data_IF_533222798007
#
_entry.id   IF_533222798007
#
_cell.length_a   1.000
_cell.length_b   1.000
_cell.length_c   1.000
_cell.angle_alpha   90.00
_cell.angle_beta   90.00
_cell.angle_gamma   90.00
#
_symmetry.space_group_name_H-M   'P 1'
#
loop_
_entity.id
_entity.type
_entity.pdbx_description
1 polymer ?
#
# COMPACT_ATOMS: atom_id res chain seq x y z
N UNK A 1 27.71 -6.11 -0.61
CA UNK A 1 26.07 -5.78 -0.20
C UNK A 1 25.60 -7.04 0.17
N UNK A 2 24.84 -6.92 1.24
CA UNK A 2 24.25 -8.56 1.31
C UNK A 2 23.06 -9.11 0.38
N UNK A 3 22.99 -8.59 -1.21
CA UNK A 3 21.89 -8.99 -2.06
C UNK A 3 22.10 -9.94 -2.87
N UNK A 4 23.39 -10.54 -2.96
CA UNK A 4 23.58 -12.06 -3.34
C UNK A 4 22.83 -12.89 -2.76
N UNK A 5 23.32 -12.91 -1.52
CA UNK A 5 22.54 -13.73 -0.36
C UNK A 5 21.07 -13.78 -0.19
N UNK A 6 20.47 -12.47 0.05
CA UNK A 6 19.10 -12.13 -0.22
C UNK A 6 18.57 -12.87 -1.21
N UNK A 7 18.63 -11.97 -2.19
CA UNK A 7 18.25 -12.56 -3.65
C UNK A 7 18.46 -14.18 -3.76
N UNK A 8 19.68 -15.14 -3.42
CA UNK A 8 19.40 -16.23 -3.94
C UNK A 8 18.49 -17.25 -2.71
N UNK A 9 18.07 -16.52 -1.82
CA UNK A 9 16.86 -16.57 -0.92
C UNK A 9 15.89 -16.59 -1.59
N UNK A 10 15.39 -15.49 -1.73
CA UNK A 10 13.96 -15.40 -2.45
C UNK A 10 13.77 -15.43 -3.87
N UNK A 11 14.84 -16.01 -4.01
CA UNK A 11 14.70 -16.83 -5.69
C UNK A 11 14.52 -18.41 -5.36
N UNK A 12 14.84 -18.54 -4.48
CA UNK A 12 15.11 -20.22 -4.17
C UNK A 12 13.49 -20.49 -3.23
N UNK A 13 13.13 -19.61 -2.89
CA UNK A 13 11.57 -19.29 -2.17
C UNK A 13 10.40 -19.63 -3.50
N UNK A 14 11.14 -19.08 -4.60
CA UNK A 14 10.51 -18.61 -6.09
C UNK A 14 9.60 -17.07 -5.86
N UNK A 15 10.01 -16.79 -4.58
CA UNK A 15 9.32 -14.81 -4.18
C UNK A 15 9.46 -14.41 -5.53
N UNK A 16 10.97 -13.68 -5.72
CA UNK A 16 11.63 -12.86 -7.22
C UNK A 16 11.53 -13.21 -8.01
N UNK A 17 11.30 -12.14 -9.06
CA UNK A 17 11.21 -12.19 -10.36
C UNK A 17 12.05 -12.88 -11.40
N UNK A 18 11.50 -13.61 -12.29
CA UNK A 18 13.06 -14.56 -13.03
C UNK A 18 13.33 -14.07 -14.53
N UNK A 19 12.04 -12.52 -14.72
CA UNK A 19 11.88 -11.95 -15.73
C UNK A 19 13.34 -11.27 -16.02
N UNK A 20 13.88 -11.40 -17.76
CA UNK A 20 14.66 -10.62 -18.24
C UNK A 20 14.86 -9.47 -17.89
N UNK A 21 13.98 -8.95 -18.44
CA UNK A 21 13.40 -7.43 -18.39
C UNK A 21 12.74 -7.11 -17.11
N UNK A 22 13.03 -5.22 -16.43
CA UNK A 22 12.47 -5.09 -15.21
C UNK A 22 10.69 -4.62 -15.54
N UNK A 23 10.35 -4.26 -16.81
CA UNK A 23 9.26 -3.83 -17.24
C UNK A 23 8.07 -5.51 -17.27
N UNK A 24 8.92 -6.72 -17.53
CA UNK A 24 7.84 -8.24 -17.24
C UNK A 24 8.20 -8.40 -15.51
N UNK A 25 9.05 -7.36 -14.93
CA UNK A 25 8.89 -7.96 -13.91
C UNK A 25 7.98 -7.07 -12.88
N UNK A 26 8.04 -5.87 -13.26
CA UNK A 26 7.36 -4.46 -12.20
C UNK A 26 5.90 -4.55 -12.91
N UNK A 27 5.03 -5.56 -12.27
CA UNK A 27 3.46 -5.69 -12.89
C UNK A 27 2.48 -6.11 -11.87
N UNK A 28 2.50 -4.74 -10.90
CA UNK A 28 1.61 -4.72 -9.83
C UNK A 28 0.31 -5.14 -10.35
N UNK A 29 -0.61 -5.94 -9.67
CA UNK A 29 -1.85 -6.30 -10.11
C UNK A 29 -2.12 -6.90 -11.67
N UNK A 30 -1.16 -7.39 -12.59
CA UNK A 30 -1.61 -7.48 -14.41
C UNK A 30 -1.58 -9.52 -13.14
N UNK A 31 -2.20 -9.65 -14.28
CA UNK A 31 -2.40 -11.27 -14.39
C UNK A 31 -0.74 -11.86 -15.27
N UNK A 32 -0.07 -11.15 -15.37
CA UNK A 32 1.63 -11.74 -16.03
C UNK A 32 2.41 -11.48 -14.98
N UNK A 33 2.00 -11.11 -13.60
CA UNK A 33 2.57 -10.43 -12.26
C UNK A 33 3.62 -12.54 -11.83
N UNK A 34 4.93 -12.46 -11.64
CA UNK A 34 5.18 -13.69 -11.71
C UNK A 34 6.64 -13.79 -10.63
N UNK A 35 6.67 -12.52 -9.57
CA UNK A 35 7.52 -12.38 -8.23
C UNK A 35 7.92 -11.17 -8.07
N UNK A 36 8.34 -10.66 -7.24
CA UNK A 36 8.95 -9.02 -6.66
C UNK A 36 10.46 -8.77 -7.72
N UNK A 37 9.80 -7.78 -7.94
CA UNK A 37 11.73 -7.28 -8.10
C UNK A 37 12.25 -6.52 -6.86
N UNK A 38 13.61 -6.77 -6.60
CA UNK A 38 14.16 -6.42 -4.99
C UNK A 38 14.51 -5.20 -5.18
N UNK A 39 14.15 -4.72 -4.11
CA UNK A 39 14.78 -2.84 -3.99
C UNK A 39 16.34 -2.89 -3.13
N UNK A 40 16.28 -1.77 -2.90
CA UNK A 40 17.08 -1.29 -1.69
C UNK A 40 17.43 0.24 -1.97
N UNK A 41 17.20 0.97 -0.92
CA UNK A 41 16.96 2.03 -0.14
C UNK A 41 16.85 2.15 1.20
N UNK A 42 16.15 3.66 1.52
CA UNK A 42 16.55 4.15 2.68
C UNK A 42 15.45 5.46 2.60
N UNK A 43 14.11 5.49 3.35
CA UNK A 43 13.48 7.19 3.72
C UNK A 43 13.41 6.95 5.33
N UNK A 44 12.82 8.26 5.35
CA UNK A 44 12.91 8.90 6.88
C UNK A 44 11.56 10.10 6.72
N UNK A 45 11.07 9.63 7.85
CA UNK A 45 9.79 10.57 7.97
C UNK A 45 10.17 11.13 9.64
N UNK A 46 9.73 12.91 9.78
CA UNK A 46 9.77 13.40 10.88
C UNK A 46 8.47 13.60 11.41
N UNK A 47 8.00 13.10 12.68
CA UNK A 47 6.75 13.68 13.37
C UNK A 47 6.93 14.71 14.26
N UNK A 48 6.07 16.01 13.92
CA UNK A 48 6.05 16.54 14.99
C UNK A 48 4.51 16.46 15.77
N UNK A 49 4.57 16.97 17.19
CA UNK A 49 3.62 16.55 18.01
C UNK A 49 2.80 17.85 17.46
N UNK A 50 1.26 17.40 17.71
CA UNK A 50 0.31 18.81 17.44
C UNK A 50 0.44 20.00 18.20
N UNK A 51 0.56 21.02 17.43
CA UNK A 51 0.67 22.67 18.30
C UNK A 51 2.48 22.63 18.44
N UNK A 52 3.40 21.66 18.22
CA UNK A 52 4.69 21.81 18.54
C UNK A 52 5.38 22.84 17.10
N UNK A 53 4.77 23.04 16.28
CA UNK A 53 5.05 24.48 15.30
C UNK A 53 4.83 25.78 15.41
N UNK A 54 4.56 26.07 16.88
CA UNK A 54 4.05 27.08 17.53
C UNK A 54 5.29 27.14 18.09
N UNK A 55 6.32 26.53 18.63
CA UNK A 55 7.72 26.08 19.09
C UNK A 55 8.68 26.66 18.34
N UNK A 56 8.61 28.43 18.76
CA UNK A 56 9.74 29.03 17.73
C UNK A 56 11.31 28.48 17.80
N UNK A 57 11.46 27.10 17.66
CA UNK A 57 12.38 26.19 17.37
C UNK A 57 12.35 25.99 15.61
N UNK A 58 11.67 25.70 15.60
CA UNK A 58 11.59 25.05 13.73
C UNK A 58 10.43 25.52 12.91
N UNK A 59 10.88 26.77 12.48
CA UNK A 59 9.74 27.68 11.39
C UNK A 59 9.68 27.42 10.70
N UNK A 60 9.22 25.37 10.17
CA UNK A 60 8.45 24.97 9.32
C UNK A 60 7.32 25.13 8.74
N UNK A 61 6.45 26.50 9.69
CA UNK A 61 5.13 26.16 9.22
C UNK A 61 4.38 25.50 9.70
N UNK A 62 2.55 25.18 9.56
CA UNK A 62 1.67 24.20 9.99
C UNK A 62 2.48 22.97 9.09
N UNK A 63 2.29 21.60 9.42
CA UNK A 63 2.15 20.57 8.69
C UNK A 63 0.82 20.76 8.19
N UNK A 64 0.86 20.58 6.68
CA UNK A 64 0.04 20.34 5.75
C UNK A 64 -0.49 18.83 5.85
N UNK A 65 0.15 17.61 6.29
CA UNK A 65 -0.79 16.27 6.45
C UNK A 65 0.06 16.39 7.46
N UNK A 66 -1.47 15.25 8.24
CA UNK A 66 -1.50 14.60 9.74
C UNK A 66 -1.24 12.82 9.63
N UNK A 67 -0.61 12.37 10.16
CA UNK A 67 -0.80 11.01 10.51
C UNK A 67 -1.70 10.88 11.60
N UNK A 68 -2.97 10.10 11.11
CA UNK A 68 -4.45 10.18 11.79
C UNK A 68 -4.34 9.09 12.93
N UNK A 69 -4.09 7.68 12.01
CA UNK A 69 -4.16 6.41 12.59
C UNK A 69 -3.26 5.27 12.54
N UNK A 70 -2.60 4.78 13.25
CA UNK A 70 -1.75 3.37 12.77
C UNK A 70 -2.52 2.44 13.92
N UNK A 71 -2.31 1.25 13.01
CA UNK A 71 -2.56 -0.07 13.66
C UNK A 71 -1.20 -1.28 12.93
N UNK A 72 -0.92 -2.00 13.89
CA UNK A 72 0.21 -3.23 13.88
C UNK A 72 -0.73 -4.55 14.60
N UNK A 73 -0.25 -5.36 13.69
CA UNK A 73 -1.28 -6.78 14.33
C UNK A 73 0.04 -7.91 13.37
N UNK A 74 -0.44 -9.02 14.15
CA UNK A 74 0.37 -10.02 13.96
C UNK A 74 -0.28 -11.26 13.83
N UNK A 75 -1.00 -12.17 12.99
CA UNK A 75 -1.50 -13.18 13.18
C UNK A 75 -0.49 -14.88 13.74
N UNK A 76 0.70 -14.55 13.18
CA UNK A 76 1.34 -15.99 13.27
C UNK A 76 1.36 -17.20 12.20
N UNK A 77 0.44 -16.83 10.97
CA UNK A 77 -0.31 -17.54 10.45
C UNK A 77 0.53 -18.50 9.69
N UNK A 78 1.28 -17.91 9.00
CA UNK A 78 2.06 -19.23 7.99
C UNK A 78 3.82 -18.07 7.84
N UNK A 79 5.24 -18.65 7.79
CA UNK A 79 5.73 -17.95 7.28
C UNK A 79 5.58 -16.81 6.14
N UNK A 80 5.44 -17.42 4.95
CA UNK A 80 5.33 -16.58 3.69
C UNK A 80 4.04 -16.52 3.25
N UNK A 81 2.83 -16.65 3.90
CA UNK A 81 1.70 -16.46 3.56
C UNK A 81 1.17 -15.50 4.15
N UNK A 82 -0.42 -14.64 3.89
CA UNK A 82 -1.19 -13.89 4.68
C UNK A 82 -2.65 -14.56 5.29
N UNK A 83 -2.76 -14.88 6.07
CA UNK A 83 -4.19 -14.79 6.74
C UNK A 83 -5.38 -13.68 6.34
N UNK A 84 -5.87 -14.25 5.04
CA UNK A 84 -6.96 -12.73 4.35
C UNK A 84 -7.95 -12.85 5.13
N UNK A 85 -8.33 -14.31 6.11
CA UNK A 85 -9.41 -13.42 7.43
C UNK A 85 -8.84 -12.28 8.17
N UNK A 86 -7.69 -12.90 8.89
CA UNK A 86 -7.25 -12.20 9.55
C UNK A 86 -6.96 -10.38 9.70
N UNK A 87 -6.61 -10.28 8.36
CA UNK A 87 -6.30 -9.43 7.52
C UNK A 87 -7.83 -7.95 7.06
N UNK A 88 -8.84 -8.74 6.66
CA UNK A 88 -10.10 -8.25 6.60
C UNK A 88 -10.41 -7.70 8.00
N UNK A 89 -10.43 -8.58 9.24
CA UNK A 89 -10.76 -8.29 10.49
C UNK A 89 -9.99 -6.68 10.81
N UNK A 90 -8.78 -7.12 10.89
CA UNK A 90 -7.92 -6.19 11.24
C UNK A 90 -8.19 -4.78 10.68
N UNK A 91 -8.44 -4.97 9.03
CA UNK A 91 -8.89 -3.00 8.46
C UNK A 91 -10.08 -3.22 8.69
N UNK A 92 -11.16 -3.92 9.10
CA UNK A 92 -12.63 -3.39 9.57
C UNK A 92 -12.40 -2.58 10.94
N UNK A 93 -11.56 -3.82 11.78
CA UNK A 93 -11.42 -2.45 13.48
C UNK A 93 -10.58 -1.52 13.08
N UNK A 94 -9.43 -1.20 12.30
CA UNK A 94 -8.81 0.11 12.05
C UNK A 94 -9.49 1.05 12.14
N UNK A 95 -10.44 0.85 10.79
CA UNK A 95 -11.62 1.48 10.21
C UNK A 95 -12.76 1.99 11.20
N UNK A 96 -12.83 1.45 11.87
CA UNK A 96 -14.34 1.38 13.01
C UNK A 96 -13.68 1.96 13.61
N UNK A 97 -12.52 2.36 14.31
CA UNK A 97 -11.76 2.98 15.37
C UNK A 97 -11.47 4.50 15.00
N UNK A 98 -11.06 4.47 13.38
CA UNK A 98 -10.99 6.04 12.65
C UNK A 98 -12.36 6.52 12.49
N UNK A 99 -13.42 5.92 12.32
CA UNK A 99 -14.99 6.19 12.16
C UNK A 99 -15.36 6.83 13.31
N UNK A 100 -15.36 6.27 14.45
CA UNK A 100 -15.42 6.61 15.81
C UNK A 100 -14.68 7.68 16.77
N UNK A 101 -13.20 7.42 16.15
CA UNK A 101 -12.38 8.47 16.74
C UNK A 101 -11.99 9.63 16.38
N UNK A 102 -12.26 9.90 14.83
CA UNK A 102 -11.81 10.92 14.22
C UNK A 102 -13.24 11.08 13.12
N UNK A 103 -14.40 10.40 13.28
CA UNK A 103 -15.33 11.05 12.38
C UNK A 103 -15.10 10.54 10.82
N UNK A 104 -14.05 10.01 10.64
CA UNK A 104 -13.91 9.71 9.31
C UNK A 104 -14.79 8.53 8.87
N UNK A 105 -16.08 8.38 7.86
CA UNK A 105 -16.53 7.67 7.47
C UNK A 105 -15.76 7.16 6.36
N UNK A 106 -16.14 5.15 5.59
CA UNK A 106 -15.32 4.66 5.18
C UNK A 106 -15.68 5.30 3.47
N UNK A 107 -16.90 5.98 3.71
CA UNK A 107 -17.74 6.28 2.18
C UNK A 107 -16.65 7.77 1.85
N UNK A 108 -16.12 8.58 3.01
CA UNK A 108 -15.16 9.51 2.48
C UNK A 108 -13.76 8.86 1.89
N UNK A 109 -13.32 7.98 2.98
CA UNK A 109 -11.81 7.64 2.26
C UNK A 109 -12.14 6.83 0.99
N UNK A 110 -13.52 6.11 0.75
CA UNK A 110 -13.22 5.43 -0.78
C UNK A 110 -13.51 6.80 -1.72
N UNK A 111 -14.13 7.85 -1.17
CA UNK A 111 -14.17 8.77 -2.44
C UNK A 111 -13.09 9.81 -2.68
N UNK A 112 -12.26 10.25 -1.43
CA UNK A 112 -11.19 11.13 -1.41
C UNK A 112 -10.30 10.64 -1.10
N UNK A 113 -10.26 9.50 -0.87
CA UNK A 113 -9.12 8.95 -0.63
C UNK A 113 -8.26 8.32 -1.88
N UNK A 114 -6.71 7.58 -1.52
CA UNK A 114 -5.80 6.84 -2.02
C UNK A 114 -5.43 5.88 -1.62
N UNK A 115 -5.72 4.56 -2.03
CA UNK A 115 -4.97 3.16 -0.93
C UNK A 115 -3.50 3.06 -1.42
N UNK A 116 -2.53 2.85 -0.87
CA UNK A 116 -1.31 2.64 -1.27
C UNK A 116 -1.16 0.95 -0.98
N UNK A 117 -1.19 0.57 -1.86
CA UNK A 117 -1.11 -1.08 -2.02
C UNK A 117 0.32 -1.77 -1.53
N UNK A 118 0.49 -2.54 -0.61
CA UNK A 118 1.44 -4.03 -0.79
C UNK A 118 1.80 -4.46 -1.90
N UNK A 119 0.61 -4.75 -2.65
CA UNK A 119 1.29 -5.57 -3.91
C UNK A 119 2.97 -5.62 -4.03
N UNK A 120 3.38 -6.92 -4.12
CA UNK A 120 4.50 -7.03 -4.64
C UNK A 120 5.17 -7.89 -5.78
N UNK A 121 4.21 -7.80 -6.54
CA UNK A 121 3.93 -8.47 -7.92
C UNK A 121 4.07 -10.13 -7.58
N UNK A 122 3.71 -10.63 -6.70
CA UNK A 122 3.91 -12.42 -6.29
C UNK A 122 2.46 -12.99 -6.39
N UNK A 123 2.66 -14.08 -7.33
CA UNK A 123 1.86 -14.81 -7.64
C UNK A 123 2.07 -16.22 -7.18
N UNK A 124 1.62 -17.10 -6.01
CA UNK A 124 2.06 -18.50 -6.15
C UNK A 124 0.68 -19.00 -6.72
N UNK A 125 -0.60 -18.80 -6.56
CA UNK A 125 -1.75 -19.33 -7.60
C UNK A 125 -2.69 -18.26 -7.45
N UNK A 126 -3.62 -18.29 -8.54
CA UNK A 126 -4.87 -16.93 -8.90
C UNK A 126 -5.29 -16.60 -7.76
N UNK A 127 -5.52 -17.63 -6.50
CA UNK A 127 -6.18 -16.87 -5.21
C UNK A 127 -5.04 -16.79 -4.32
N UNK A 128 -3.66 -17.04 -4.29
CA UNK A 128 -2.89 -17.06 -3.29
C UNK A 128 -1.85 -15.83 -4.15
N UNK A 129 -1.76 -14.85 -3.99
CA UNK A 129 -1.21 -13.99 -3.64
C UNK A 129 -1.63 -12.06 -3.13
N UNK A 130 -0.40 -11.18 -2.77
CA UNK A 130 -1.07 -10.63 -2.14
C UNK A 130 -1.82 -9.78 -2.70
N UNK A 131 -2.06 -9.03 -3.96
CA UNK A 131 -3.17 -8.70 -4.54
C UNK A 131 -4.50 -9.05 -4.33
N UNK A 132 -4.36 -10.49 -4.19
CA UNK A 132 -6.04 -11.39 -3.76
C UNK A 132 -6.08 -11.03 -2.45
N UNK A 133 -5.39 -10.93 -1.40
CA UNK A 133 -5.57 -11.27 -0.64
C UNK A 133 -6.04 -9.59 0.48
N UNK A 134 -5.34 -8.81 -0.25
CA UNK A 134 -5.11 -7.15 -0.09
C UNK A 134 -6.54 -6.64 -0.78
N UNK A 135 -6.89 -7.23 -1.85
CA UNK A 135 -8.71 -6.86 -1.99
C UNK A 135 -9.77 -7.71 -1.93
N UNK A 136 -9.14 -8.53 -1.09
CA UNK A 136 -9.99 -9.19 -0.56
C UNK A 136 -10.28 -8.76 0.23
N UNK A 137 -9.40 -8.19 1.25
CA UNK A 137 -9.49 -7.18 3.20
C UNK A 137 -10.43 -5.85 2.31
N UNK A 138 -9.61 -5.23 1.40
CA UNK A 138 -10.52 -4.08 1.32
C UNK A 138 -11.82 -4.27 0.44
N UNK A 139 -12.11 -5.18 -0.29
CA UNK A 139 -13.89 -5.36 -0.58
C UNK A 139 -14.33 -5.78 0.83
N UNK A 140 -14.00 -6.03 1.74
CA UNK A 140 -14.77 -6.48 3.16
C UNK A 140 -15.04 -5.50 4.02
N UNK A 141 -14.15 -4.23 3.96
CA UNK A 141 -14.22 -2.94 4.05
C UNK A 141 -14.91 -2.05 4.01
N UNK A 142 -14.66 -1.74 2.62
CA UNK A 142 -15.60 -1.00 1.42
C UNK A 142 -16.40 -1.62 0.37
N UNK A 143 -17.00 -2.64 0.49
CA UNK A 143 -17.78 -3.82 -0.44
C UNK A 143 -17.29 -3.20 -1.84
N UNK A 144 -18.21 -3.89 -2.67
CA UNK A 144 -18.13 -3.42 -4.29
C UNK A 144 -17.37 -1.91 -4.87
N UNK A 145 -18.79 -1.16 -4.44
CA UNK A 145 -19.06 0.11 -4.76
C UNK A 145 -17.67 1.17 -3.94
N UNK A 146 -17.37 1.00 -2.52
CA UNK A 146 -16.28 1.86 -2.28
C UNK A 146 -15.07 1.35 -2.85
N UNK A 147 -14.72 -0.02 -3.49
CA UNK A 147 -14.01 -0.49 -3.98
C UNK A 147 -13.79 -0.07 -5.94
N UNK A 148 -15.11 0.51 -6.09
CA UNK A 148 -15.00 0.90 -7.32
C UNK A 148 -14.77 2.24 -7.52
N UNK A 149 -14.74 3.02 -6.43
CA UNK A 149 -14.51 4.82 -6.27
C UNK A 149 -12.86 4.77 -5.84
N UNK A 150 -12.40 4.00 -4.95
CA UNK A 150 -11.60 4.22 -4.44
C UNK A 150 -10.00 3.63 -5.29
N UNK A 151 -9.20 5.07 -5.04
CA UNK A 151 -7.79 5.11 -6.30
C UNK A 151 -7.22 4.16 -5.23
N UNK A 152 -6.40 2.95 -6.16
CA UNK A 152 -5.34 1.83 -5.61
C UNK A 152 -4.23 2.79 -6.10
N UNK A 153 -2.95 3.15 -5.43
CA UNK A 153 -1.47 3.12 -5.71
C UNK A 153 -0.65 2.09 -5.46
N UNK A 154 0.37 1.79 -6.52
CA UNK A 154 1.23 1.03 -5.89
C UNK A 154 2.68 1.67 -6.44
N UNK A 155 4.06 1.50 -5.71
CA UNK A 155 4.85 2.71 -5.92
C UNK A 155 5.82 1.41 -6.38
N UNK A 156 5.91 -0.21 -5.71
CA UNK A 156 7.08 -1.24 -6.49
C UNK A 156 7.45 -1.60 -7.81
N UNK A 157 6.81 -1.02 -8.92
CA UNK A 157 6.94 -0.90 -9.95
C UNK A 157 8.29 -0.01 -10.51
N UNK A 158 8.26 0.76 -9.24
CA UNK A 158 9.08 2.24 -9.91
C UNK A 158 10.69 1.77 -8.86
N UNK A 159 10.36 1.08 -7.54
CA UNK A 159 11.61 1.00 -6.52
C UNK A 159 11.82 -0.31 -6.32
N UNK A 160 11.14 -1.17 -6.81
CA UNK A 160 11.21 -2.49 -6.49
C UNK A 160 10.63 -2.76 -4.88
N UNK A 161 10.93 -3.88 -4.26
CA UNK A 161 10.55 -4.27 -3.06
C UNK A 161 11.73 -4.11 -2.06
N UNK A 162 11.83 -2.84 -1.22
CA UNK A 162 13.38 -2.91 -0.59
C UNK A 162 12.87 -3.30 0.96
N UNK A 163 13.18 -4.29 1.10
CA UNK A 163 12.73 -4.93 1.93
C UNK A 163 13.04 -4.12 3.89
N UNK A 164 11.90 -3.69 4.45
CA UNK A 164 11.97 -3.33 5.71
C UNK A 164 11.75 -1.66 5.36
N UNK A 165 11.59 -1.38 4.12
CA UNK A 165 11.97 0.00 3.59
C UNK A 165 10.37 0.37 3.01
N UNK A 166 9.63 1.61 3.59
CA UNK A 166 8.67 1.96 2.96
C UNK A 166 8.72 3.60 2.35
N UNK A 167 8.36 3.42 0.92
CA UNK A 167 8.74 4.57 0.02
C UNK A 167 7.14 5.13 0.20
N UNK A 168 5.99 4.13 0.11
CA UNK A 168 4.72 4.31 0.32
C UNK A 168 4.14 5.12 0.91
N UNK A 169 5.33 5.90 2.21
CA UNK A 169 4.96 6.89 3.45
C UNK A 169 5.04 8.14 2.73
N UNK A 170 5.93 8.18 2.47
CA UNK A 170 6.43 9.70 1.52
C UNK A 170 6.18 9.92 0.62
N UNK A 171 5.69 8.80 -0.50
CA UNK A 171 4.81 9.09 -1.57
C UNK A 171 3.49 9.30 -1.12
N UNK A 172 2.75 8.70 -0.42
CA UNK A 172 1.12 9.47 0.67
C UNK A 172 1.56 11.10 1.21
N UNK A 173 2.46 11.31 1.73
CA UNK A 173 2.53 12.54 2.25
C UNK A 173 2.55 13.97 0.87
N UNK A 174 3.80 13.40 0.15
CA UNK A 174 3.57 14.46 -0.91
C UNK A 174 2.71 14.12 -1.69
N UNK A 175 2.02 12.95 -2.68
CA UNK A 175 1.23 12.99 -3.02
C UNK A 175 -0.20 14.12 -2.39
N UNK A 176 -0.31 13.84 -1.15
CA UNK A 176 -1.68 14.51 -0.68
C UNK A 176 -1.33 16.11 0.12
N UNK A 177 -0.09 16.78 -0.11
CA UNK A 177 0.70 17.98 0.14
C UNK A 177 0.52 18.56 -1.55
N UNK A 178 0.58 17.72 -2.58
CA UNK A 178 0.81 18.12 -4.00
C UNK A 178 -0.72 17.72 -4.68
N UNK A 179 -1.15 17.16 -4.45
CA UNK A 179 -2.53 16.42 -5.03
C UNK A 179 -1.83 15.74 -6.17
N UNK A 180 -0.82 15.10 -6.13
CA UNK A 180 -0.34 14.25 -7.26
C UNK A 180 -0.29 13.35 -6.76
N UNK A 181 -0.40 12.07 -7.92
CA UNK A 181 -0.52 10.52 -7.88
C UNK A 181 0.81 9.75 -8.96
N UNK A 182 1.47 8.55 -8.52
CA UNK A 182 2.05 8.52 -9.48
C UNK A 182 1.27 7.08 -10.00
N UNK A 183 1.49 6.98 -11.51
CA UNK A 183 1.03 6.21 -12.24
C UNK A 183 0.93 4.24 -11.58
N UNK A 184 0.58 3.64 -11.35
CA UNK A 184 0.83 2.25 -11.92
C UNK A 184 1.50 1.66 -13.19
N UNK A 185 2.29 2.14 -13.34
CA UNK A 185 3.21 1.39 -14.67
C UNK A 185 3.26 -0.01 -14.91
N UNK A 186 2.98 -0.75 -15.81
CA UNK A 186 3.52 -1.73 -16.88
C UNK A 186 1.95 -2.44 -16.78
N UNK A 187 1.25 -2.05 -16.24
CA UNK A 187 -0.50 -2.71 -16.09
C UNK A 187 -0.70 -2.81 -17.62
N UNK A 188 -1.10 -3.67 -18.09
CA UNK A 188 -1.73 -3.96 -19.16
C UNK A 188 -2.99 -4.52 -19.12
N UNK A 189 -2.82 -5.91 -18.34
CA UNK A 189 -4.32 -6.84 -18.14
C UNK A 189 -4.46 -7.28 -16.93
N UNK A 190 -5.59 -6.99 -16.48
CA UNK A 190 -6.85 -7.05 -15.49
C UNK A 190 -6.69 -8.84 -15.35
N UNK A 191 -6.64 -8.83 -14.35
CA UNK A 191 -6.59 -10.08 -13.40
C UNK A 191 -8.29 -10.53 -12.87
N UNK A 192 -8.88 -11.39 -13.54
CA UNK A 192 -10.57 -11.67 -13.53
C UNK A 192 -10.36 -12.50 -12.15
N UNK A 193 -9.44 -12.71 -11.22
CA UNK A 193 -9.26 -13.35 -10.17
C UNK A 193 -9.21 -12.21 -9.28
N UNK A 194 -8.64 -11.36 -9.14
CA UNK A 194 -8.50 -10.29 -8.44
C UNK A 194 -9.82 -9.43 -8.15
N UNK A 195 -10.67 -8.95 -9.46
CA UNK A 195 -11.53 -8.42 -9.47
C UNK A 195 -12.56 -8.75 -10.33
N UNK A 196 -13.71 -9.45 -10.58
CA UNK A 196 -14.63 -9.36 -11.90
C UNK A 196 -14.54 -7.89 -12.54
N UNK A 197 -14.65 -6.73 -12.20
CA UNK A 197 -14.54 -5.51 -12.47
C UNK A 197 -13.50 -4.84 -12.41
N UNK A 198 -12.67 -4.28 -13.66
CA UNK A 198 -11.42 -2.97 -13.37
C UNK A 198 -11.25 -2.81 -12.35
N UNK A 199 -9.80 -2.76 -11.95
CA UNK A 199 -9.50 -1.37 -11.06
C UNK A 199 -9.31 -0.56 -11.34
N UNK A 200 -9.48 0.61 -10.11
CA UNK A 200 -9.48 1.71 -10.37
C UNK A 200 -7.79 2.37 -10.18
N UNK A 201 -6.84 1.83 -10.65
CA UNK A 201 -5.76 2.03 -10.75
C UNK A 201 -5.32 3.24 -10.90
N UNK A 202 -4.29 4.04 -9.98
CA UNK A 202 -3.60 5.66 -10.65
C UNK A 202 -3.11 5.88 -11.88
N UNK A 203 -3.68 6.47 -12.28
CA UNK A 203 -3.04 6.76 -13.88
C UNK A 203 -1.90 7.81 -13.60
N UNK A 204 -1.67 8.04 -12.91
CA UNK A 204 -0.64 9.31 -12.47
C UNK A 204 -1.04 10.47 -12.59
N UNK A 205 -0.25 12.12 -12.80
CA UNK A 205 -1.00 13.43 -12.82
C UNK A 205 -1.65 13.75 -11.10
N UNK A 206 -2.97 14.72 -11.53
CA UNK A 206 -3.08 15.65 -11.32
C UNK A 206 -4.47 15.24 -10.20
N UNK A 207 -4.54 14.82 -9.02
CA UNK A 207 -5.82 14.07 -8.05
C UNK A 207 -6.24 15.22 -6.64
N UNK A 208 -6.24 16.58 -7.68
CA UNK A 208 -6.69 17.87 -6.33
C UNK A 208 -7.64 17.74 -5.24
N UNK A 209 -8.46 16.54 -5.60
CA UNK A 209 -9.71 15.94 -4.27
C UNK A 209 -8.99 15.52 -2.92
N UNK A 210 -7.95 14.51 -3.57
CA UNK A 210 -7.31 13.49 -2.45
C UNK A 210 -7.49 14.48 -1.10
N UNK A 211 -8.17 13.45 0.49
CA UNK A 211 -7.52 14.12 1.78
C UNK A 211 -6.76 13.17 2.29
N UNK A 212 -7.73 11.69 2.10
CA UNK A 212 -6.91 10.70 2.48
C UNK A 212 -5.82 9.87 2.16
N UNK A 213 -4.84 9.64 2.47
CA UNK A 213 -4.23 8.25 2.34
C UNK A 213 -4.12 6.87 3.36
N UNK A 214 -4.95 5.96 2.19
CA UNK A 214 -4.76 4.44 3.56
C UNK A 214 -3.46 3.76 3.20
N UNK A 215 -2.33 3.74 3.97
CA UNK A 215 -1.45 2.50 3.54
C UNK A 215 -1.45 1.39 4.15
N UNK A 216 -1.13 0.55 3.56
CA UNK A 216 -1.16 -1.11 3.97
C UNK A 216 0.59 -1.68 3.69
N UNK A 217 0.69 -2.17 5.07
CA UNK A 217 2.32 -3.01 4.29
C UNK A 217 1.73 -4.31 5.61
N UNK A 218 2.64 -5.36 4.24
CA UNK A 218 2.56 -6.49 4.60
C UNK A 218 3.91 -7.62 5.15
N UNK A 219 4.29 -8.44 5.43
CA UNK A 219 5.44 -8.84 6.36
C UNK A 219 5.66 -10.65 6.37
N UNK A 220 6.66 -11.16 6.19
CA UNK A 220 6.93 -12.59 6.65
C UNK A 220 6.57 -12.68 7.77
N UNK A 221 5.47 -14.15 8.22
CA UNK A 221 5.23 -14.21 9.53
C UNK A 221 3.61 -13.52 9.53
N UNK A 222 2.94 -13.35 8.51
CA UNK A 222 1.83 -12.50 8.77
C UNK A 222 1.37 -11.24 9.03
N UNK A 223 3.14 -10.67 9.67
CA UNK A 223 2.83 -8.93 9.46
C UNK A 223 2.04 -8.17 8.57
N UNK A 224 1.53 -7.43 10.13
CA UNK A 224 0.35 -6.11 8.95
C UNK A 224 0.84 -5.04 9.66
N UNK A 225 0.57 -3.64 9.24
CA UNK A 225 0.19 -2.56 9.70
C UNK A 225 -0.60 -1.70 8.64
N UNK A 226 -1.54 -0.87 9.52
CA UNK A 226 -2.07 0.08 8.45
C UNK A 226 -1.92 1.25 9.06
N UNK A 227 -1.60 2.36 8.38
CA UNK A 227 -1.44 3.70 7.98
C UNK A 227 -2.52 4.86 7.53
N UNK A 228 -3.04 5.73 8.15
CA UNK A 228 -4.29 6.59 7.61
C UNK A 228 -3.29 7.84 7.97
N UNK A 229 -3.11 8.71 7.17
CA UNK A 229 -2.47 10.37 6.76
C UNK A 229 -3.61 11.20 5.92
N UNK A 230 -3.77 12.26 6.54
CA UNK A 230 -5.33 13.44 6.16
C UNK A 230 -4.69 14.60 5.55
N UNK A 231 -4.90 15.14 4.90
CA UNK A 231 -4.50 16.47 4.12
C UNK A 231 -5.51 17.54 4.87
N UNK A 232 -4.75 18.49 5.93
CA UNK A 232 -5.29 19.45 6.55
C UNK A 232 -6.07 20.52 5.41
#
# INVERSE_FOLDING_TARGET
>A
TLLPWIGSGFRSLGAASIAANVADAALPFDTRRNGMLLGSGAVGLVLEAAGASTIQRFPSGTPSVSLVASQLSNSAFHGASLDKEHMAQELNRFLQAVESEHGIPRAALAAEGVYYSHETCTQASPTTSCSFTELYMLRSAFGDAGLDTLVLANTKAFTGHAMGVSFEEVIAVEGLKRGLLPPVVNFASHDEHLSPRPLRLSQGGAYPHIKYALRFAAGFGSQIAFTLYMRK
#
